data_IF_843694114605
#
_entry.id   IF_843694114605
#
_cell.length_a   1.000
_cell.length_b   1.000
_cell.length_c   1.000
_cell.angle_alpha   90.00
_cell.angle_beta   90.00
_cell.angle_gamma   90.00
#
_symmetry.space_group_name_H-M   'P 1'
#
loop_
_entity.id
_entity.type
_entity.pdbx_description
1 polymer ?
#
# COMPACT_ATOMS: atom_id res chain seq x y z
N UNK A 1 20.92 3.85 -58.68
CA UNK A 1 19.93 2.84 -58.13
C UNK A 1 20.51 2.07 -57.42
N UNK A 2 20.24 2.08 -55.75
CA UNK A 2 20.54 1.82 -54.36
C UNK A 2 19.91 2.66 -53.24
N UNK A 3 18.84 3.03 -52.84
CA UNK A 3 18.03 2.95 -51.87
C UNK A 3 16.78 2.36 -51.75
N UNK A 4 16.95 1.50 -50.51
CA UNK A 4 16.04 0.92 -49.82
C UNK A 4 16.62 -0.26 -49.47
N UNK A 5 16.90 0.22 -47.96
CA UNK A 5 17.16 -0.91 -46.52
C UNK A 5 17.39 -0.16 -45.12
N UNK A 6 16.60 0.82 -44.88
CA UNK A 6 16.94 1.57 -43.99
C UNK A 6 15.59 1.85 -42.93
N UNK A 7 14.38 1.07 -43.38
CA UNK A 7 13.33 1.75 -42.88
C UNK A 7 12.59 0.33 -42.19
N UNK A 8 13.03 -0.85 -42.15
CA UNK A 8 12.56 -1.86 -41.81
C UNK A 8 13.18 -2.44 -40.26
N UNK A 9 14.39 -1.99 -40.57
CA UNK A 9 14.95 -2.03 -38.91
C UNK A 9 14.80 -1.21 -38.38
N UNK A 10 13.98 -0.15 -37.96
CA UNK A 10 13.45 0.72 -37.20
C UNK A 10 12.04 0.27 -36.18
N UNK A 11 11.18 -0.51 -37.19
CA UNK A 11 9.86 -0.86 -36.56
C UNK A 11 9.80 -2.28 -35.91
N UNK A 12 11.33 -3.04 -35.82
CA UNK A 12 11.59 -4.58 -34.94
C UNK A 12 11.88 -3.93 -33.96
N UNK A 13 12.78 -2.82 -33.85
CA UNK A 13 13.83 -2.42 -32.33
C UNK A 13 12.36 -2.09 -31.24
N UNK A 14 11.29 -1.08 -31.70
CA UNK A 14 10.25 -0.48 -31.08
C UNK A 14 9.47 -1.55 -30.59
N UNK A 15 9.62 -2.94 -30.93
CA UNK A 15 8.54 -3.83 -30.09
C UNK A 15 8.99 -4.39 -29.06
N UNK A 16 10.58 -4.55 -28.85
CA UNK A 16 11.01 -4.65 -27.27
C UNK A 16 11.15 -4.18 -26.25
N UNK A 17 10.50 -2.60 -26.12
CA UNK A 17 10.28 -2.08 -25.25
C UNK A 17 8.93 -1.94 -24.52
N UNK A 18 8.20 -2.98 -23.56
CA UNK A 18 7.47 -3.51 -23.49
C UNK A 18 7.40 -4.68 -22.72
N UNK A 19 8.07 -5.20 -22.17
CA UNK A 19 7.57 -6.56 -20.92
C UNK A 19 8.36 -6.17 -19.71
N UNK A 20 7.38 -5.41 -19.18
CA UNK A 20 7.33 -5.20 -18.11
C UNK A 20 6.91 -7.05 -17.07
N UNK A 21 7.68 -7.61 -16.11
CA UNK A 21 7.73 -8.51 -16.22
C UNK A 21 6.31 -9.21 -15.71
N UNK A 22 6.05 -10.46 -16.62
CA UNK A 22 4.99 -11.26 -16.97
C UNK A 22 4.85 -11.57 -15.59
N UNK A 23 4.15 -11.69 -13.69
CA UNK A 23 3.85 -13.10 -13.15
C UNK A 23 5.22 -13.09 -12.21
N UNK A 24 5.38 -12.36 -11.33
CA UNK A 24 6.36 -12.36 -10.36
C UNK A 24 5.56 -13.25 -9.43
N UNK A 25 5.21 -14.38 -9.21
CA UNK A 25 5.15 -15.30 -8.04
C UNK A 25 3.49 -15.08 -7.38
N UNK A 26 2.90 -14.33 -7.94
CA UNK A 26 1.34 -14.56 -7.77
C UNK A 26 0.90 -16.00 -7.79
N UNK A 27 0.31 -16.37 -6.92
CA UNK A 27 -0.57 -17.68 -6.76
C UNK A 27 -2.05 -17.55 -7.54
N UNK A 28 -2.43 -18.19 -8.64
CA UNK A 28 -3.87 -18.36 -8.63
C UNK A 28 -4.47 -19.36 -8.35
N UNK A 29 -5.60 -19.94 -8.17
CA UNK A 29 -6.39 -20.90 -7.79
C UNK A 29 -7.33 -20.96 -8.99
N UNK A 30 -7.61 -21.96 -9.83
CA UNK A 30 -8.69 -22.24 -10.89
C UNK A 30 -9.09 -22.92 -10.64
N UNK A 31 -10.50 -22.50 -10.44
CA UNK A 31 -11.82 -23.53 -10.41
C UNK A 31 -12.69 -23.96 -11.46
N UNK A 32 -12.87 -24.71 -11.62
CA UNK A 32 -13.58 -25.68 -13.15
C UNK A 32 -13.71 -26.49 -13.02
N UNK A 33 -15.25 -27.73 -13.19
CA UNK A 33 -15.64 -28.85 -13.01
C UNK A 33 -15.41 -29.03 -14.33
N UNK A 34 -15.16 -28.66 -15.65
CA UNK A 34 -14.59 -29.44 -16.69
C UNK A 34 -13.14 -29.40 -16.90
N UNK A 35 -12.34 -30.57 -16.78
CA UNK A 35 -11.01 -30.61 -16.74
C UNK A 35 -10.59 -29.87 -17.70
N UNK A 36 -11.24 -29.99 -19.41
CA UNK A 36 -10.44 -29.26 -20.67
C UNK A 36 -9.99 -27.96 -20.46
N UNK A 37 -11.28 -27.00 -19.85
CA UNK A 37 -11.13 -25.94 -19.18
C UNK A 37 -9.96 -25.53 -18.65
N UNK A 38 -10.25 -26.28 -17.25
CA UNK A 38 -9.11 -26.05 -16.12
C UNK A 38 -7.89 -26.39 -16.72
N UNK A 39 -7.92 -27.27 -17.27
CA UNK A 39 -6.21 -27.71 -17.63
C UNK A 39 -5.98 -26.74 -19.12
N UNK A 40 -6.25 -26.23 -19.69
CA UNK A 40 -6.19 -24.98 -20.65
C UNK A 40 -5.93 -23.74 -19.92
N UNK A 41 -6.40 -23.26 -19.19
CA UNK A 41 -6.07 -22.40 -18.17
C UNK A 41 -4.76 -22.52 -17.32
N UNK A 42 -4.45 -23.56 -16.43
CA UNK A 42 -3.34 -24.00 -16.14
C UNK A 42 -2.58 -23.55 -16.75
N UNK A 43 -2.28 -24.38 -17.85
CA UNK A 43 -1.23 -24.12 -18.77
C UNK A 43 -1.14 -22.73 -19.49
N UNK A 44 -2.39 -22.26 -19.67
CA UNK A 44 -1.66 -20.54 -20.08
C UNK A 44 -1.45 -19.29 -18.69
N UNK A 45 -1.82 -19.66 -17.64
CA UNK A 45 -1.40 -19.17 -16.65
C UNK A 45 -0.30 -19.48 -15.99
N UNK A 46 0.27 -20.47 -16.06
CA UNK A 46 1.54 -20.65 -16.17
C UNK A 46 3.03 -20.42 -17.16
N UNK A 47 2.38 -20.57 -18.13
CA UNK A 47 3.08 -19.93 -19.34
C UNK A 47 3.34 -18.05 -19.18
N UNK A 48 2.30 -17.53 -18.80
CA UNK A 48 2.01 -16.19 -18.06
C UNK A 48 2.77 -15.93 -16.83
N UNK A 49 4.03 -16.68 -16.07
CA UNK A 49 4.63 -16.57 -15.10
C UNK A 49 3.40 -16.91 -13.61
N UNK A 50 2.10 -16.93 -13.84
CA UNK A 50 1.58 -17.50 -12.12
C UNK A 50 2.12 -18.89 -11.88
N UNK A 51 1.52 -18.94 -10.34
CA UNK A 51 1.78 -20.52 -9.49
C UNK A 51 0.81 -20.44 -9.42
N UNK A 52 0.18 -21.67 -10.32
CA UNK A 52 -1.24 -22.06 -10.63
C UNK A 52 -1.92 -23.15 -9.62
N UNK A 53 -2.93 -23.19 -8.97
CA UNK A 53 -3.68 -24.71 -8.76
C UNK A 53 -4.64 -24.96 -9.21
N UNK A 54 -4.92 -26.06 -9.31
CA UNK A 54 -6.55 -26.62 -9.91
C UNK A 54 -7.31 -27.04 -9.01
N UNK A 55 -8.49 -26.84 -8.60
CA UNK A 55 -10.02 -27.12 -8.48
C UNK A 55 -10.75 -28.14 -8.85
N UNK A 56 -11.56 -28.99 -9.10
CA UNK A 56 -13.01 -29.58 -9.60
C UNK A 56 -14.04 -28.66 -9.15
N UNK A 57 -14.00 -28.43 -8.05
CA UNK A 57 -15.27 -27.84 -7.63
C UNK A 57 -14.95 -27.02 -6.48
N UNK A 58 -16.05 -26.02 -5.80
CA UNK A 58 -15.52 -25.22 -4.84
C UNK A 58 -15.55 -25.63 -3.49
N UNK A 59 -15.95 -26.82 -3.01
CA UNK A 59 -15.53 -27.28 -1.64
C UNK A 59 -14.26 -27.80 -1.46
N UNK A 60 -13.57 -28.09 -3.01
CA UNK A 60 -12.20 -28.68 -3.21
C UNK A 60 -11.43 -26.74 -2.83
N UNK A 61 -12.13 -25.98 -4.14
CA UNK A 61 -11.31 -24.99 -3.99
C UNK A 61 -11.32 -23.77 -2.46
N UNK A 62 -12.35 -24.26 -1.63
CA UNK A 62 -12.53 -23.84 -0.15
C UNK A 62 -11.38 -24.60 0.82
N UNK A 63 -11.44 -25.70 0.33
CA UNK A 63 -10.57 -26.88 1.43
C UNK A 63 -8.67 -25.90 0.80
N UNK A 64 -8.38 -25.82 -0.47
CA UNK A 64 -7.30 -25.84 -0.98
C UNK A 64 -6.71 -24.33 -0.16
N UNK A 65 -7.82 -23.22 -0.70
CA UNK A 65 -7.72 -22.15 -0.53
C UNK A 65 -7.21 -21.47 1.06
N UNK A 66 -8.13 -22.43 1.94
CA UNK A 66 -7.75 -22.50 3.73
C UNK A 66 -6.18 -22.70 4.41
N UNK A 67 -6.49 -23.80 3.25
CA UNK A 67 -4.47 -24.48 3.55
C UNK A 67 -3.47 -23.54 2.85
N UNK A 68 -3.75 -22.99 2.01
CA UNK A 68 -2.70 -21.99 1.40
C UNK A 68 -3.29 -20.53 0.59
N UNK A 69 -3.82 -19.54 1.26
CA UNK A 69 -4.59 -18.80 0.36
C UNK A 69 -4.12 -17.91 -0.91
N UNK A 70 -4.45 -17.98 -2.07
CA UNK A 70 -4.09 -17.95 -3.34
C UNK A 70 -4.14 -16.40 -2.99
N UNK A 71 -3.60 -15.81 -3.96
CA UNK A 71 -3.42 -13.80 -4.36
C UNK A 71 -5.09 -13.85 -5.20
N UNK A 72 -5.63 -14.29 -6.22
CA UNK A 72 -6.58 -14.99 -6.90
C UNK A 72 -7.39 -16.14 -7.28
N UNK A 73 -8.72 -16.14 -7.26
CA UNK A 73 -9.91 -17.00 -7.75
C UNK A 73 -9.65 -17.05 -8.64
N UNK A 74 -9.54 -17.85 -9.69
CA UNK A 74 -10.66 -17.69 -10.78
C UNK A 74 -11.68 -18.96 -10.90
N UNK A 75 -12.74 -18.71 -11.25
CA UNK A 75 -14.00 -19.53 -10.62
C UNK A 75 -15.03 -19.79 -11.94
N UNK A 76 -15.28 -20.78 -12.04
CA UNK A 76 -16.72 -20.99 -12.84
C UNK A 76 -17.98 -20.87 -12.03
N UNK A 77 -18.75 -19.72 -12.41
CA UNK A 77 -20.00 -19.43 -12.01
C UNK A 77 -20.65 -21.29 -11.37
N UNK A 78 -20.88 -21.95 -12.62
CA UNK A 78 -21.99 -23.32 -12.66
C UNK A 78 -21.03 -24.55 -12.48
N UNK A 79 -20.86 -25.04 -10.99
CA UNK A 79 -20.36 -26.26 -10.87
C UNK A 79 -21.10 -26.63 -9.82
N UNK A 80 -21.06 -28.53 -9.66
CA UNK A 80 -21.25 -29.30 -9.14
C UNK A 80 -21.17 -29.13 -7.63
N UNK A 81 -21.74 -29.64 -6.43
CA UNK A 81 -21.63 -29.45 -5.06
C UNK A 81 -21.68 -27.99 -4.42
N UNK A 82 -20.81 -27.06 -4.57
CA UNK A 82 -21.08 -25.76 -4.39
C UNK A 82 -20.32 -25.06 -5.83
N UNK A 83 -21.73 -24.15 -6.18
CA UNK A 83 -21.02 -23.54 -7.47
C UNK A 83 -20.11 -21.69 -6.95
N UNK A 84 -20.23 -21.42 -7.83
CA UNK A 84 -18.69 -19.78 -8.15
C UNK A 84 -19.60 -18.98 -6.74
N UNK A 85 -20.91 -18.89 -7.12
CA UNK A 85 -21.29 -17.64 -5.64
C UNK A 85 -21.26 -18.28 -4.60
N UNK A 86 -21.53 -19.52 -3.75
CA UNK A 86 -21.62 -20.18 -2.70
C UNK A 86 -19.90 -19.97 -2.19
N UNK A 87 -19.08 -20.56 -3.15
CA UNK A 87 -17.44 -20.31 -2.82
C UNK A 87 -17.38 -18.80 -2.37
N UNK A 88 -17.50 -17.90 -2.99
CA UNK A 88 -16.94 -16.79 -3.05
C UNK A 88 -18.02 -15.80 -1.42
N UNK A 89 -19.27 -16.13 -1.45
CA UNK A 89 -19.38 -16.16 -0.18
C UNK A 89 -19.08 -17.12 1.09
N UNK A 90 -18.54 -18.33 0.78
CA UNK A 90 -18.23 -18.96 2.30
C UNK A 90 -16.35 -18.02 2.19
N UNK A 91 -15.19 -17.80 1.18
CA UNK A 91 -14.03 -17.36 0.81
C UNK A 91 -14.28 -15.53 1.92
N UNK A 92 -14.98 -15.15 1.92
CA UNK A 92 -15.82 -13.97 2.17
C UNK A 92 -15.84 -13.54 3.66
N UNK A 93 -16.33 -15.13 4.52
CA UNK A 93 -17.53 -15.34 5.79
C UNK A 93 -15.54 -15.81 6.69
N UNK A 94 -14.58 -16.25 6.17
CA UNK A 94 -13.23 -16.54 6.71
C UNK A 94 -12.29 -15.66 6.57
N UNK A 95 -11.92 -15.13 7.74
CA UNK A 95 -11.13 -14.19 7.91
C UNK A 95 -9.81 -14.35 7.16
N UNK A 96 -9.22 -15.32 7.47
CA UNK A 96 -7.72 -16.26 6.04
C UNK A 96 -7.99 -15.70 5.06
N UNK A 97 -9.63 -15.90 4.28
CA UNK A 97 -9.50 -15.99 2.69
C UNK A 97 -10.58 -14.36 2.64
N UNK A 98 -11.20 -14.15 3.27
CA UNK A 98 -11.69 -12.50 3.55
C UNK A 98 -11.51 -11.51 2.18
N UNK A 99 -10.10 -11.85 1.57
CA UNK A 99 -9.48 -10.00 1.15
C UNK A 99 -8.75 -10.95 -0.63
N UNK A 100 -8.98 -12.36 -0.35
CA UNK A 100 -8.45 -13.02 -1.72
C UNK A 100 -9.42 -12.28 -3.19
N UNK A 101 -8.53 -12.04 -4.02
CA UNK A 101 -9.47 -11.33 -5.02
C UNK A 101 -10.42 -12.43 -5.68
N UNK A 102 -11.27 -12.66 -6.44
CA UNK A 102 -12.36 -13.65 -7.21
C UNK A 102 -12.32 -12.99 -8.72
N UNK A 103 -12.35 -13.54 -9.48
CA UNK A 103 -12.73 -13.13 -10.83
C UNK A 103 -13.53 -14.51 -11.07
N UNK A 104 -14.86 -14.31 -11.92
CA UNK A 104 -15.94 -15.49 -12.44
C UNK A 104 -16.08 -15.60 -13.21
N UNK A 105 -15.52 -17.00 -13.94
CA UNK A 105 -16.15 -17.50 -15.35
C UNK A 105 -17.59 -17.36 -15.54
N UNK A 106 -18.69 -16.75 -16.62
CA UNK A 106 -19.78 -16.77 -16.71
C UNK A 106 -20.23 -17.33 -18.20
N UNK A 107 -21.08 -17.89 -18.05
CA UNK A 107 -22.28 -18.47 -19.61
C UNK A 107 -22.42 -17.14 -20.00
N UNK A 108 -22.50 -16.78 -21.33
CA UNK A 108 -23.09 -15.62 -22.02
C UNK A 108 -24.96 -15.79 -21.52
N UNK A 109 -25.06 -14.77 -20.84
CA UNK A 109 -26.62 -14.03 -20.51
C UNK A 109 -27.22 -14.17 -19.55
N UNK A 110 -25.95 -14.27 -18.68
CA UNK A 110 -26.56 -13.99 -16.53
C UNK A 110 -26.36 -12.80 -16.59
N UNK A 111 -26.76 -11.66 -16.94
CA UNK A 111 -27.21 -10.51 -17.20
C UNK A 111 -27.80 -10.10 -15.39
N UNK A 112 -28.37 -10.72 -15.02
CA UNK A 112 -29.38 -11.28 -13.13
C UNK A 112 -28.21 -11.54 -12.44
N UNK A 113 -27.71 -12.90 -12.84
CA UNK A 113 -26.06 -13.27 -11.88
C UNK A 113 -25.19 -12.17 -11.84
N UNK A 114 -24.57 -11.41 -12.71
CA UNK A 114 -23.65 -10.24 -12.61
C UNK A 114 -24.09 -9.48 -11.31
N UNK A 115 -24.97 -8.83 -11.01
CA UNK A 115 -25.56 -8.07 -10.05
C UNK A 115 -25.90 -8.82 -8.74
N UNK A 116 -26.43 -10.14 -8.83
CA UNK A 116 -25.93 -10.91 -7.28
C UNK A 116 -24.77 -11.16 -7.33
N UNK A 117 -23.61 -11.76 -8.20
CA UNK A 117 -22.35 -12.16 -8.19
C UNK A 117 -21.71 -10.45 -7.23
N UNK A 118 -21.78 -9.14 -7.91
CA UNK A 118 -21.29 -8.37 -7.43
C UNK A 118 -21.42 -7.66 -5.90
N UNK A 119 -22.83 -8.04 -5.34
CA UNK A 119 -23.60 -8.02 -4.11
C UNK A 119 -22.82 -9.28 -3.14
N UNK A 120 -22.14 -10.49 -4.10
CA UNK A 120 -21.49 -11.37 -2.79
C UNK A 120 -20.17 -10.89 -2.93
N UNK A 121 -19.31 -9.84 -3.15
CA UNK A 121 -18.13 -9.79 -3.16
C UNK A 121 -17.16 -10.08 -3.72
N UNK A 122 -17.59 -10.43 -5.77
CA UNK A 122 -16.60 -10.78 -6.81
C UNK A 122 -16.05 -9.83 -7.12
N UNK A 123 -14.75 -9.63 -7.50
CA UNK A 123 -13.83 -8.15 -8.15
C UNK A 123 -14.22 -8.34 -9.33
N UNK A 124 -14.18 -8.96 -10.14
CA UNK A 124 -14.49 -9.05 -12.09
C UNK A 124 -15.17 -10.15 -12.29
N UNK A 125 -15.59 -10.45 -13.38
CA UNK A 125 -16.59 -10.99 -14.25
C UNK A 125 -15.88 -11.15 -15.83
N UNK A 126 -16.07 -12.82 -16.54
CA UNK A 126 -15.71 -12.88 -17.95
C UNK A 126 -16.44 -13.62 -18.05
N UNK A 127 -16.74 -13.51 -19.54
CA UNK A 127 -17.56 -13.89 -20.13
C UNK A 127 -17.09 -15.38 -21.21
N UNK A 128 -18.18 -16.44 -20.73
CA UNK A 128 -17.22 -17.42 -21.84
C UNK A 128 -17.76 -17.63 -23.24
N UNK A 129 -17.17 -17.62 -24.27
CA UNK A 129 -15.94 -17.90 -24.74
C UNK A 129 -14.82 -16.62 -24.06
N UNK A 130 -14.00 -16.63 -23.69
CA UNK A 130 -13.07 -15.67 -23.86
C UNK A 130 -11.84 -15.97 -24.48
N UNK A 131 -10.92 -14.54 -24.36
CA UNK A 131 -9.72 -14.64 -25.68
C UNK A 131 -8.62 -14.72 -24.09
N UNK A 132 -7.72 -15.64 -24.23
CA UNK A 132 -6.30 -15.28 -23.20
C UNK A 132 -5.81 -13.79 -23.28
N UNK A 133 -5.31 -12.97 -24.20
CA UNK A 133 -4.85 -11.86 -23.84
C UNK A 133 -6.04 -10.77 -22.77
N UNK A 134 -7.63 -11.09 -23.22
CA UNK A 134 -8.33 -10.35 -22.33
C UNK A 134 -8.57 -11.21 -21.04
N UNK A 135 -8.58 -12.45 -20.63
CA UNK A 135 -8.09 -12.60 -19.51
C UNK A 135 -6.73 -12.78 -18.82
N UNK A 136 -5.96 -12.31 -19.14
CA UNK A 136 -4.58 -11.87 -18.71
C UNK A 136 -4.74 -10.54 -18.56
N UNK A 137 -4.95 -9.26 -19.51
CA UNK A 137 -5.45 -8.17 -18.86
C UNK A 137 -6.35 -8.21 -17.60
N UNK A 138 -7.33 -8.92 -17.59
CA UNK A 138 -8.21 -8.85 -15.98
C UNK A 138 -7.61 -9.47 -14.98
N UNK A 139 -7.03 -10.24 -14.93
CA UNK A 139 -6.23 -10.83 -13.87
C UNK A 139 -4.96 -10.24 -13.56
N UNK A 140 -4.58 -9.31 -14.54
CA UNK A 140 -3.53 -8.51 -14.06
C UNK A 140 -4.25 -7.03 -13.27
N UNK A 141 -5.18 -6.92 -13.89
CA UNK A 141 -5.94 -5.54 -13.37
C UNK A 141 -6.74 -5.79 -11.57
N UNK A 142 -7.11 -7.34 -11.58
CA UNK A 142 -7.41 -6.82 -10.33
C UNK A 142 -6.46 -7.42 -9.09
N UNK A 143 -5.08 -8.16 -9.51
CA UNK A 143 -4.30 -8.28 -8.60
C UNK A 143 -3.57 -6.84 -8.26
N UNK A 144 -2.97 -6.00 -9.59
CA UNK A 144 -3.22 -4.98 -9.42
C UNK A 144 -3.73 -4.23 -8.13
N UNK A 145 -4.99 -4.02 -8.48
CA UNK A 145 -5.82 -3.47 -7.62
C UNK A 145 -5.53 -3.67 -6.30
N UNK A 146 -5.98 -4.93 -5.94
CA UNK A 146 -5.63 -6.18 -4.55
C UNK A 146 -4.77 -5.69 -3.88
N UNK A 147 -3.10 -5.85 -4.48
CA UNK A 147 -2.17 -5.10 -4.24
C UNK A 147 -1.81 -3.70 -3.43
N UNK A 148 -2.38 -2.86 -4.40
CA UNK A 148 -2.65 -1.64 -4.23
C UNK A 148 -3.52 -1.18 -2.93
N UNK A 149 -4.41 -1.91 -2.46
CA UNK A 149 -5.86 -1.81 -1.38
C UNK A 149 -4.48 -2.96 -0.45
N UNK A 150 -3.94 -3.69 -0.44
CA UNK A 150 -3.25 -4.47 0.85
C UNK A 150 -2.09 -3.49 1.09
N UNK A 151 -1.29 -2.84 -0.08
CA UNK A 151 -0.43 -1.81 0.47
C UNK A 151 -0.11 -0.57 0.72
N UNK A 152 -1.20 0.05 0.65
CA UNK A 152 -2.26 1.17 1.32
C UNK A 152 -2.24 1.42 2.91
N UNK A 153 -2.37 2.09 3.51
CA UNK A 153 -2.96 2.45 4.77
C UNK A 153 -4.45 2.57 4.53
N UNK A 154 -5.17 2.09 4.97
CA UNK A 154 -6.68 1.79 5.05
C UNK A 154 -7.33 3.17 5.77
N UNK A 155 -6.51 4.11 6.92
CA UNK A 155 -6.82 5.79 7.03
C UNK A 155 -6.52 7.04 6.45
N UNK A 156 -5.10 6.77 5.45
CA UNK A 156 -4.79 7.80 4.47
C UNK A 156 -4.87 7.68 3.35
N UNK A 157 -4.71 6.58 2.85
CA UNK A 157 -4.32 6.26 1.58
C UNK A 157 -3.29 6.08 0.51
N UNK A 158 -2.23 6.10 1.39
CA UNK A 158 -0.90 6.33 1.53
C UNK A 158 -0.38 5.48 1.49
N UNK A 159 0.72 5.24 0.75
CA UNK A 159 1.44 3.89 0.77
C UNK A 159 1.52 3.41 1.90
N UNK A 160 1.39 1.98 2.53
CA UNK A 160 2.08 1.32 4.22
C UNK A 160 3.17 1.01 4.31
N UNK A 161 3.19 0.05 5.31
CA UNK A 161 5.24 -0.68 5.24
C UNK A 161 5.65 -1.68 3.56
N UNK A 162 4.82 -2.01 2.96
CA UNK A 162 4.82 -3.26 2.50
C UNK A 162 5.12 -2.45 1.44
N UNK A 163 4.95 -1.51 0.61
CA UNK A 163 5.28 -0.26 -0.29
C UNK A 163 6.50 1.21 0.26
N UNK A 164 6.51 0.88 1.51
CA UNK A 164 7.60 1.89 2.17
C UNK A 164 8.95 0.96 1.78
N UNK A 165 9.10 -0.39 2.05
CA UNK A 165 9.89 -1.25 2.47
C UNK A 165 10.91 -1.47 0.94
N UNK A 166 9.63 -1.34 0.08
CA UNK A 166 9.88 -2.01 -1.50
C UNK A 166 10.35 -1.08 -1.96
N UNK A 167 9.97 0.19 -1.68
CA UNK A 167 10.58 1.79 -2.47
C UNK A 167 11.94 2.21 -1.90
N UNK A 168 12.14 1.76 -0.74
CA UNK A 168 13.73 2.03 0.09
C UNK A 168 14.54 0.90 -0.40
N UNK A 169 14.16 -0.41 -0.21
CA UNK A 169 15.04 -1.67 -1.27
C UNK A 169 15.10 -1.29 -2.34
N UNK A 170 14.08 -0.95 -3.77
CA UNK A 170 14.51 -0.94 -4.60
C UNK A 170 15.64 0.14 -4.79
N UNK A 171 15.84 1.67 -4.07
CA UNK A 171 16.55 2.53 -4.09
C UNK A 171 18.63 2.05 -3.61
N UNK A 172 18.47 1.09 -2.70
CA UNK A 172 18.97 0.68 -2.26
C UNK A 172 19.90 -0.24 -3.16
N UNK A 173 19.45 -1.12 -3.97
CA UNK A 173 19.59 -2.28 -5.36
C UNK A 173 20.03 -1.38 -6.39
N UNK A 174 19.38 -0.15 -6.74
CA UNK A 174 19.94 0.83 -7.60
C UNK A 174 20.66 1.85 -7.15
N UNK A 175 21.53 1.44 -5.83
CA UNK A 175 22.97 2.50 -5.25
C UNK A 175 22.10 3.76 -5.76
N UNK A 176 20.57 4.34 -5.37
CA UNK A 176 20.14 5.45 -5.94
C UNK A 176 19.91 6.25 -4.40
N UNK A 177 21.03 8.01 -3.82
CA UNK A 177 21.03 8.02 -2.73
C UNK A 177 19.60 8.67 -2.50
N UNK A 178 19.17 8.64 -1.44
CA UNK A 178 18.12 9.02 -0.32
C UNK A 178 18.51 9.32 1.00
N UNK A 179 17.32 10.23 1.63
CA UNK A 179 17.36 10.28 2.92
C UNK A 179 15.50 10.23 3.43
N UNK A 180 15.68 9.41 4.80
CA UNK A 180 14.37 8.89 4.93
C UNK A 180 14.21 9.80 6.42
N UNK A 181 12.94 10.76 6.13
CA UNK A 181 12.62 11.81 7.20
C UNK A 181 10.99 10.49 8.06
N UNK A 182 11.32 10.65 9.08
CA UNK A 182 10.89 9.79 10.25
C UNK A 182 9.48 10.86 10.93
N UNK A 183 8.45 10.96 10.50
CA UNK A 183 7.39 11.49 11.38
C UNK A 183 6.96 11.20 12.27
N UNK A 184 6.59 12.05 13.73
CA UNK A 184 5.61 11.36 14.11
C UNK A 184 4.71 13.08 15.17
N UNK A 185 3.90 12.45 15.44
CA UNK A 185 2.92 13.30 16.20
C UNK A 185 2.96 13.26 17.82
N UNK A 186 3.80 13.88 18.45
CA UNK A 186 3.89 14.15 19.79
C UNK A 186 2.70 14.43 20.40
N UNK A 187 2.28 13.68 21.31
CA UNK A 187 1.13 13.90 22.03
C UNK A 187 -0.58 13.20 21.57
N UNK A 188 -0.35 12.76 20.60
CA UNK A 188 -1.41 11.94 19.58
C UNK A 188 -2.24 11.09 20.47
N UNK A 189 -1.60 10.61 21.34
CA UNK A 189 -2.59 9.48 22.56
C UNK A 189 -3.53 10.66 23.27
N UNK A 190 -2.62 11.56 24.02
CA UNK A 190 -3.49 12.41 24.68
C UNK A 190 -4.72 13.24 23.71
N UNK A 191 -4.51 13.37 22.28
CA UNK A 191 -5.36 14.06 22.07
C UNK A 191 -6.57 12.93 21.84
N UNK A 192 -6.31 12.24 21.07
CA UNK A 192 -7.43 10.43 21.33
C UNK A 192 -7.68 10.58 23.14
N UNK A 193 -7.44 10.47 24.09
CA UNK A 193 -7.80 10.51 25.13
C UNK A 193 -9.03 11.51 25.61
N UNK A 194 -8.28 12.64 24.68
CA UNK A 194 -9.70 13.99 24.78
C UNK A 194 -10.65 14.08 23.85
N UNK A 195 -10.16 13.77 22.76
CA UNK A 195 -11.00 14.09 21.62
C UNK A 195 -11.87 13.10 21.00
N UNK A 196 -11.79 11.99 21.36
CA UNK A 196 -11.47 10.53 21.20
C UNK A 196 -11.48 10.04 19.77
N UNK A 197 -11.41 8.88 19.50
CA UNK A 197 -10.66 7.98 17.94
C UNK A 197 -11.28 8.53 16.88
N UNK A 198 -12.31 9.34 16.76
CA UNK A 198 -13.12 9.96 15.10
C UNK A 198 -11.98 11.23 14.96
N UNK A 199 -11.79 12.26 16.02
CA UNK A 199 -11.01 13.38 15.72
C UNK A 199 -9.54 12.99 15.78
N UNK A 200 -8.84 11.82 15.96
CA UNK A 200 -7.45 11.34 15.97
C UNK A 200 -7.83 10.96 14.74
N UNK A 201 -8.71 10.44 13.70
CA UNK A 201 -8.55 9.81 12.45
C UNK A 201 -8.82 11.24 11.62
N UNK A 202 -9.22 11.89 11.86
CA UNK A 202 -9.24 12.98 11.29
C UNK A 202 -7.70 13.61 11.32
N UNK A 203 -7.15 13.83 12.56
CA UNK A 203 -5.91 14.70 12.76
C UNK A 203 -4.42 13.69 11.71
N UNK A 204 -5.24 12.58 11.94
CA UNK A 204 -4.05 11.56 11.25
C UNK A 204 -4.13 12.02 9.42
N UNK A 205 -5.04 11.71 9.12
CA UNK A 205 -5.70 12.39 7.31
C UNK A 205 -5.11 13.46 7.40
N UNK A 206 -5.39 14.56 7.84
CA UNK A 206 -4.67 15.86 7.77
C UNK A 206 -3.76 16.15 8.10
N UNK A 207 -2.79 15.15 9.17
CA UNK A 207 -1.20 15.48 8.60
C UNK A 207 -0.95 14.49 7.62
N UNK A 208 -0.94 13.85 6.81
CA UNK A 208 -1.06 12.68 5.99
C UNK A 208 -0.89 13.73 4.86
N UNK A 209 -1.95 15.12 4.73
CA UNK A 209 -2.17 15.27 3.60
C UNK A 209 -0.89 17.23 3.93
N UNK A 210 -0.24 17.29 5.20
CA UNK A 210 0.28 18.83 5.19
C UNK A 210 1.08 18.26 4.86
N UNK A 211 2.34 16.73 5.39
CA UNK A 211 3.75 16.04 5.19
C UNK A 211 3.75 15.90 3.88
N UNK A 212 2.56 15.47 2.87
CA UNK A 212 2.81 14.90 1.65
C UNK A 212 2.67 16.24 0.75
N UNK A 213 1.97 17.45 1.32
CA UNK A 213 2.08 18.77 0.56
C UNK A 213 3.44 19.99 0.40
N UNK A 214 3.90 19.69 1.71
CA UNK A 214 4.85 19.94 2.40
C UNK A 214 6.53 19.65 1.79
N UNK A 215 6.40 18.06 2.31
CA UNK A 215 7.93 17.36 1.16
C UNK A 215 7.48 17.37 -0.56
N UNK A 216 6.41 17.64 -1.20
CA UNK A 216 6.53 17.49 -2.33
C UNK A 216 6.56 19.30 -2.77
N UNK A 217 6.62 20.39 -1.75
CA UNK A 217 6.80 21.59 -2.27
C UNK A 217 8.45 21.68 -2.31
N UNK A 218 8.85 21.05 -2.36
CA UNK A 218 10.49 21.06 -2.28
C UNK A 218 10.78 20.48 -2.71
N UNK A 219 12.13 20.90 -3.85
CA UNK A 219 12.36 20.72 -5.30
C UNK A 219 11.63 20.50 -5.95
N UNK A 220 11.78 19.07 -7.28
CA UNK A 220 11.32 18.57 -8.25
C UNK A 220 10.04 17.93 -7.91
N UNK A 221 9.44 17.78 -6.62
CA UNK A 221 7.78 17.17 -6.09
C UNK A 221 7.86 15.40 -6.42
N UNK A 222 9.07 14.95 -6.46
CA UNK A 222 9.76 13.57 -6.33
C UNK A 222 9.84 13.13 -4.85
N UNK A 223 8.87 13.72 -3.91
CA UNK A 223 8.98 13.14 -2.66
C UNK A 223 7.67 11.48 -2.83
N UNK A 224 8.55 10.63 -2.36
CA UNK A 224 7.75 9.50 -1.73
C UNK A 224 6.91 9.50 -0.29
N UNK A 225 5.64 9.25 0.11
CA UNK A 225 5.41 9.60 1.30
C UNK A 225 4.41 8.16 1.69
N UNK A 226 4.46 7.94 3.23
CA UNK A 226 4.37 6.64 3.57
C UNK A 226 3.14 6.65 4.85
N UNK A 227 2.24 5.62 5.39
CA UNK A 227 2.12 6.09 6.61
C UNK A 227 2.41 4.39 7.08
N UNK A 228 3.25 4.45 8.08
CA UNK A 228 3.85 3.23 8.70
C UNK A 228 2.44 2.72 9.35
N UNK A 229 1.45 3.51 10.65
CA UNK A 229 0.47 3.32 11.28
C UNK A 229 -0.06 4.52 12.68
N UNK A 230 -0.88 4.08 12.66
CA UNK A 230 -1.08 5.39 14.36
C UNK A 230 -0.96 6.90 13.75
N UNK A 231 0.21 7.20 14.62
CA UNK A 231 0.87 8.54 14.56
C UNK A 231 1.92 8.69 13.36
N UNK A 232 2.93 7.68 12.87
CA UNK A 232 3.93 7.73 12.04
C UNK A 232 3.51 7.71 10.64
N UNK A 233 4.65 7.94 10.14
CA UNK A 233 5.01 8.58 9.04
C UNK A 233 6.41 8.57 8.08
N UNK A 234 6.36 7.82 6.97
CA UNK A 234 7.75 7.90 6.37
C UNK A 234 8.11 9.10 4.90
N UNK A 235 9.16 10.06 4.82
CA UNK A 235 8.89 10.90 3.61
C UNK A 235 10.25 10.08 3.00
N UNK A 236 10.40 9.83 1.87
CA UNK A 236 11.56 9.10 1.16
C UNK A 236 12.03 10.52 -0.10
N UNK A 237 13.24 11.23 0.14
CA UNK A 237 13.68 12.42 -0.87
C UNK A 237 15.06 12.06 -0.79
N UNK A 238 15.81 12.78 -2.06
CA UNK A 238 17.05 13.24 -2.38
C UNK A 238 17.78 13.84 -0.82
N UNK A 239 19.18 13.17 -0.53
CA UNK A 239 20.10 13.86 0.02
C UNK A 239 19.52 15.19 0.46
N UNK A 240 19.83 16.07 -0.45
CA UNK A 240 20.20 17.38 -0.23
C UNK A 240 18.93 17.81 0.03
N UNK A 241 17.31 17.48 -0.17
CA UNK A 241 16.06 18.14 -0.04
C UNK A 241 15.93 17.27 1.56
N UNK A 242 16.35 16.63 2.64
CA UNK A 242 16.16 16.26 3.85
C UNK A 242 15.94 17.34 4.83
N UNK A 243 16.74 18.41 4.70
CA UNK A 243 16.60 19.38 5.42
C UNK A 243 15.55 20.46 5.11
N UNK A 244 15.66 20.78 4.15
CA UNK A 244 14.27 21.56 3.17
C UNK A 244 13.11 21.15 3.65
N UNK A 245 12.76 19.67 3.23
CA UNK A 245 11.74 18.85 3.47
C UNK A 245 11.05 18.84 4.56
N UNK A 246 12.24 19.04 5.82
CA UNK A 246 11.45 18.83 7.14
C UNK A 246 11.22 20.02 7.61
N UNK A 247 11.77 21.28 7.34
CA UNK A 247 11.74 22.54 7.49
C UNK A 247 10.37 22.96 7.22
N UNK A 248 9.95 22.62 5.90
CA UNK A 248 8.69 22.69 5.00
C UNK A 248 7.40 21.86 6.08
N UNK A 249 7.44 20.74 6.54
CA UNK A 249 7.03 20.10 7.18
C UNK A 249 6.39 20.24 8.78
N UNK A 250 7.57 20.84 9.33
CA UNK A 250 7.41 21.71 10.39
C UNK A 250 6.75 22.77 10.46
N UNK A 251 7.19 23.33 9.57
CA UNK A 251 6.32 24.91 9.22
C UNK A 251 4.98 24.98 8.86
N UNK A 252 4.65 23.89 7.97
CA UNK A 252 3.12 23.76 7.63
C UNK A 252 2.71 23.24 9.08
N UNK A 253 3.15 22.54 9.58
CA UNK A 253 2.35 21.77 11.26
C UNK A 253 1.94 22.51 12.34
N UNK A 254 2.99 23.72 12.54
CA UNK A 254 2.86 24.62 13.38
C UNK A 254 1.74 25.36 13.41
N UNK A 255 1.42 25.65 12.23
CA UNK A 255 0.26 26.38 11.56
C UNK A 255 -0.61 25.92 11.40
N UNK A 256 -0.99 24.67 11.52
CA UNK A 256 -2.06 23.89 11.37
C UNK A 256 -2.71 23.55 12.56
N UNK A 257 -1.67 23.05 13.51
CA UNK A 257 -1.79 22.29 14.70
C UNK A 257 -3.03 22.72 15.64
N UNK A 258 -2.74 24.24 15.61
CA UNK A 258 -4.14 24.37 16.74
C UNK A 258 -5.54 24.51 16.12
N UNK A 259 -5.54 24.44 14.96
CA UNK A 259 -7.05 24.64 14.16
C UNK A 259 -7.46 23.20 14.20
N UNK A 260 -7.06 21.89 15.15
CA UNK A 260 -7.71 20.93 15.13
C UNK A 260 -7.97 21.09 17.04
N UNK A 261 -8.07 21.88 17.07
CA UNK A 261 -8.50 21.88 18.83
C UNK A 261 -10.09 22.77 18.83
N UNK A 262 -10.47 22.70 19.73
CA UNK A 262 -11.82 23.53 20.05
C UNK A 262 -11.13 25.04 20.84
N UNK A 263 -11.95 26.11 20.40
CA UNK A 263 -11.80 27.24 21.05
C UNK A 263 -11.25 27.44 22.38
N UNK A 264 -11.88 27.33 23.23
CA UNK A 264 -11.52 27.10 24.52
C UNK A 264 -10.22 26.20 24.95
N UNK A 265 -9.33 25.26 23.98
CA UNK A 265 -8.83 24.29 24.09
C UNK A 265 -7.54 25.31 23.57
N UNK A 266 -7.61 25.79 22.13
CA UNK A 266 -6.85 26.71 21.36
C UNK A 266 -6.16 27.89 22.31
N UNK A 267 -7.71 28.15 22.98
CA UNK A 267 -6.94 29.82 24.05
C UNK A 267 -6.34 29.67 25.03
N UNK A 268 -6.65 27.95 25.67
CA UNK A 268 -6.04 28.09 26.67
C UNK A 268 -4.23 27.50 26.68
N UNK A 269 -4.01 26.70 25.57
CA UNK A 269 -2.71 26.48 24.51
C UNK A 269 -2.39 25.00 25.28
N UNK A 270 -3.54 23.92 26.00
CA UNK A 270 -3.33 23.00 26.53
C UNK A 270 -4.88 21.98 26.59
N UNK A 271 -4.75 20.83 26.69
CA UNK A 271 -5.48 19.90 27.05
C UNK A 271 -5.54 19.32 28.34
N UNK A 272 -6.76 18.60 29.03
CA UNK A 272 -6.25 17.74 30.20
C UNK A 272 -6.89 16.62 30.09
N UNK A 273 -6.17 15.56 30.49
CA UNK A 273 -6.47 14.48 30.49
C UNK A 273 -6.32 13.59 31.25
N UNK A 274 -7.73 13.10 31.75
CA UNK A 274 -7.43 12.46 33.43
C UNK A 274 -6.68 10.75 33.06
N UNK A 275 -5.57 10.38 34.21
CA UNK A 275 -5.40 9.17 33.56
C UNK A 275 -5.68 8.20 34.29
N UNK A 276 -5.32 6.66 34.02
CA UNK A 276 -5.69 5.35 34.36
C UNK A 276 -6.00 5.24 35.96
N UNK A 277 -4.76 6.76 37.01
CA UNK A 277 -4.85 6.33 38.24
C UNK A 277 -5.93 7.83 38.82
N UNK A 278 -6.76 8.33 38.33
CA UNK A 278 -7.59 9.59 38.27
C UNK A 278 -6.63 10.96 38.42
N UNK A 279 -5.54 11.01 38.08
CA UNK A 279 -4.37 12.20 38.02
C UNK A 279 -5.04 13.25 36.69
N UNK A 280 -5.12 13.90 36.88
CA UNK A 280 -4.92 15.57 35.57
C UNK A 280 -3.79 15.57 35.01
N UNK A 281 -3.58 15.75 33.89
CA UNK A 281 -2.54 15.98 32.83
C UNK A 281 -2.93 16.72 32.27
N UNK A 282 -2.01 17.41 31.91
CA UNK A 282 -2.21 18.54 30.88
C UNK A 282 -0.64 18.28 29.83
N UNK A 283 -1.26 18.86 28.28
CA UNK A 283 -0.51 18.12 27.51
C UNK A 283 -0.97 19.31 26.35
N UNK A 284 0.51 19.89 26.04
CA UNK A 284 0.61 20.98 25.17
C UNK A 284 -0.03 20.38 23.69
N UNK A 285 0.08 21.81 22.62
CA UNK A 285 -0.52 21.03 21.70
C UNK A 285 0.11 20.25 20.88
N UNK A 286 -0.59 19.55 19.78
CA UNK A 286 0.13 18.88 19.16
C UNK A 286 1.31 19.06 18.17
N UNK A 287 2.92 18.82 18.30
CA UNK A 287 4.08 18.83 17.45
C UNK A 287 4.42 17.52 16.42
N UNK A 288 4.79 18.02 16.09
CA UNK A 288 5.37 16.74 15.03
C UNK A 288 7.14 16.72 15.21
N UNK A 289 7.65 15.69 15.77
CA UNK A 289 8.77 15.28 15.92
C UNK A 289 10.01 14.13 14.59
N UNK A 290 10.01 14.79 13.82
CA UNK A 290 11.15 14.12 12.60
C UNK A 290 12.58 14.02 12.95
N UNK A 291 12.75 12.70 12.39
CA UNK A 291 14.07 11.80 12.52
C UNK A 291 14.66 12.03 10.81
N UNK A 292 15.70 11.48 10.75
CA UNK A 292 16.14 11.87 9.83
C UNK A 292 17.88 11.41 9.72
N UNK A 293 17.42 10.16 8.22
CA UNK A 293 18.76 9.38 8.02
C UNK A 293 19.49 9.20 6.39
N UNK A 294 19.89 9.32 6.77
CA UNK A 294 20.50 9.76 5.00
C UNK A 294 21.88 8.81 4.54
N UNK A 295 21.61 8.43 3.39
CA UNK A 295 22.81 7.91 2.65
C UNK A 295 23.90 8.63 2.53
N UNK A 296 24.05 10.21 2.53
CA UNK A 296 25.13 10.66 2.17
C UNK A 296 25.96 10.86 3.43
N UNK A 297 25.72 10.62 4.53
CA UNK A 297 26.27 10.35 5.66
C UNK A 297 26.69 8.94 6.03
N UNK A 298 25.88 7.33 5.78
CA UNK A 298 26.56 6.17 6.24
C UNK A 298 25.07 5.39 5.03
N UNK A 299 26.37 4.36 4.34
CA UNK A 299 25.63 3.38 4.19
C UNK A 299 24.87 2.87 4.25
N UNK A 300 23.50 2.47 3.98
CA UNK A 300 22.72 1.19 5.15
C UNK A 300 22.77 -0.19 3.84
N UNK A 301 22.92 -1.02 4.51
CA UNK A 301 22.21 -2.73 4.07
C UNK A 301 21.21 -3.24 3.90
N UNK A 302 20.16 -2.36 4.30
CA UNK A 302 18.94 -2.78 4.53
C UNK A 302 17.57 -1.74 4.31
N UNK A 303 16.90 -1.78 4.33
CA UNK A 303 15.97 -0.72 4.62
C UNK A 303 15.50 -0.30 5.79
N UNK A 304 15.50 -1.82 6.75
CA UNK A 304 15.27 -1.68 8.40
C UNK A 304 16.10 -0.61 9.05
N UNK A 305 17.60 -1.04 8.64
CA UNK A 305 18.58 -0.02 9.35
C UNK A 305 18.57 1.75 9.16
N UNK A 306 18.01 1.85 7.92
CA UNK A 306 17.98 3.19 7.75
C UNK A 306 16.82 3.54 8.30
N UNK A 307 15.79 2.60 8.68
CA UNK A 307 14.55 3.26 9.69
C UNK A 307 15.08 3.11 11.11
N UNK A 308 15.42 2.45 11.66
CA UNK A 308 16.41 2.43 12.89
C UNK A 308 17.01 3.76 13.09
N UNK A 309 17.66 4.13 12.46
CA UNK A 309 18.16 5.55 11.89
C UNK A 309 17.85 6.66 12.68
N UNK A 310 16.73 6.54 11.63
CA UNK A 310 15.48 7.80 11.51
C UNK A 310 14.65 7.96 12.85
N UNK A 311 14.06 6.59 13.69
CA UNK A 311 13.55 6.68 14.23
C UNK A 311 14.33 6.55 15.82
N UNK A 312 15.93 6.44 16.23
CA UNK A 312 16.69 6.54 16.70
C UNK A 312 17.05 8.77 16.92
N UNK A 313 16.98 8.91 15.81
CA UNK A 313 16.84 10.44 16.12
C UNK A 313 15.60 10.97 16.30
N UNK A 314 14.41 10.86 15.70
CA UNK A 314 13.01 11.14 16.24
C UNK A 314 13.05 11.34 17.79
N UNK A 315 14.11 9.90 18.46
CA UNK A 315 13.59 10.16 19.94
C UNK A 315 14.95 11.51 21.00
N UNK A 316 15.52 11.57 19.63
CA UNK A 316 16.26 13.28 20.48
C UNK A 316 15.66 13.94 20.00
N UNK A 317 14.40 14.58 19.32
CA UNK A 317 13.78 15.71 19.35
C UNK A 317 12.35 15.51 20.18
N UNK A 318 11.70 14.04 20.60
CA UNK A 318 10.96 14.05 21.54
C UNK A 318 11.05 14.46 22.84
N UNK A 319 10.10 15.39 23.36
CA UNK A 319 9.77 16.26 24.47
C UNK A 319 10.07 17.96 24.56
N UNK A 320 10.63 18.44 22.95
CA UNK A 320 10.48 19.44 22.51
C UNK A 320 9.10 20.49 22.77
N UNK A 321 8.96 21.19 23.47
CA UNK A 321 7.84 22.01 23.29
C UNK A 321 7.11 22.67 21.75
N UNK A 322 8.06 22.21 20.63
CA UNK A 322 7.73 22.92 19.48
C UNK A 322 8.13 21.70 18.73
N UNK A 323 7.73 21.92 17.23
CA UNK A 323 7.71 20.83 16.63
C UNK A 323 9.36 20.69 16.48
N UNK A 324 10.21 19.78 15.83
CA UNK A 324 11.61 19.76 15.82
C UNK A 324 11.52 18.73 14.64
N UNK A 325 13.15 18.85 14.22
CA UNK A 325 13.75 17.29 13.14
C UNK A 325 15.34 17.44 13.70
N UNK A 326 15.73 16.03 13.80
CA UNK A 326 17.35 15.49 14.23
C UNK A 326 17.85 14.81 12.96
N UNK A 327 18.74 15.39 12.65
CA UNK A 327 19.63 14.38 10.87
C UNK A 327 20.93 13.72 12.21
N UNK A 328 21.16 12.33 11.86
CA UNK A 328 22.16 11.43 11.65
C UNK A 328 23.50 12.07 11.06
N UNK A 329 24.49 12.35 12.15
CA UNK A 329 25.73 13.23 11.20
C UNK A 329 26.87 12.04 11.46
N UNK A 330 26.49 10.87 11.97
CA UNK A 330 27.41 10.46 12.40
C UNK A 330 28.12 9.26 11.41
N UNK A 331 29.24 9.43 10.81
CA UNK A 331 29.77 8.99 9.25
C UNK A 331 30.04 7.23 9.85
N UNK A 332 29.36 6.46 9.03
CA UNK A 332 29.08 5.12 8.84
C UNK A 332 30.89 4.52 8.75
N UNK A 333 31.67 4.02 9.66
CA UNK A 333 32.79 3.31 9.60
C UNK A 333 32.90 1.78 8.09
#
# INVERSE_FOLDING_TARGET
MTESNGTERTELEAAEEGQDGVGGGESLLVVDDDPFIARLLEIELRAAGYDVRVAADGAVALAAAQERCPDLVLADVMMPNMDGFELTRRLRQDPRTATVSVIMLTARGLSADKLEGFAIGADDYIVKPFDTPELLARIRGVLRRSRDTRTQSPLTGLPGNVRIEEEIEARLERAEPFAILYPDLDHFKAYNDHYGFMRGDELIQASAQLIGDAARSVGDGAAFIGHVGGDDFVVVVQPELAAPAADAIVAAFDVAASGFYDEADRERGYIEVTNRRGELQRFAVVTVSIGIASTSKRAFQHYAEAVAVATEMKQFTKGSETSSWAIDRRHGE
#
